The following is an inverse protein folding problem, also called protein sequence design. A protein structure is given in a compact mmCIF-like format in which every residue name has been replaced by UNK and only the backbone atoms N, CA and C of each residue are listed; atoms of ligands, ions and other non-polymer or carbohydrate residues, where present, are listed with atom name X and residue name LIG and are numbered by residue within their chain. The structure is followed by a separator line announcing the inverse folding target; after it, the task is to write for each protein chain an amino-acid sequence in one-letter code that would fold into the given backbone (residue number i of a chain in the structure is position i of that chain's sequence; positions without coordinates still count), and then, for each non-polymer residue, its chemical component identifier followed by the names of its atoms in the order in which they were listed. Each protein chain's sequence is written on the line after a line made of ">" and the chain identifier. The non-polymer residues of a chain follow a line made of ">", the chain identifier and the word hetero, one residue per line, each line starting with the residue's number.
data_IF_365124638800
#
_entry.id   IF_365124638800
#
_cell.length_a   1.000
_cell.length_b   1.000
_cell.length_c   1.000
_cell.angle_alpha   90.00
_cell.angle_beta   90.00
_cell.angle_gamma   90.00
#
_symmetry.space_group_name_H-M   'P 1'
#
loop_
_entity.id
_entity.type
_entity.pdbx_description
1 polymer ?
#
# COMPACT_ATOMS: atom_id res chain seq x y z
N UNK A 1 -9.52 -26.85 43.49
CA UNK A 1 -11.12 -26.55 43.36
C UNK A 1 -11.61 -26.07 44.76
N UNK A 2 -11.24 -25.03 45.07
CA UNK A 2 -11.70 -24.21 46.27
C UNK A 2 -13.43 -23.84 45.74
N UNK A 3 -14.36 -24.26 46.67
CA UNK A 3 -16.00 -23.45 46.41
C UNK A 3 -15.91 -22.22 47.08
N UNK A 4 -16.00 -21.00 46.00
CA UNK A 4 -16.10 -19.60 46.83
C UNK A 4 -17.33 -20.10 47.37
N UNK A 5 -17.63 -19.98 48.36
CA UNK A 5 -19.05 -19.28 49.21
C UNK A 5 -19.40 -17.84 49.30
N UNK A 6 -20.41 -17.76 48.30
CA UNK A 6 -21.10 -16.58 48.02
C UNK A 6 -21.18 -15.96 49.28
N UNK A 7 -21.15 -14.92 49.62
CA UNK A 7 -21.42 -13.67 51.13
C UNK A 7 -22.85 -13.31 51.20
N UNK A 8 -23.33 -14.13 51.68
CA UNK A 8 -24.88 -13.70 52.40
C UNK A 8 -24.74 -12.31 53.13
N UNK A 9 -25.50 -11.60 53.35
CA UNK A 9 -25.83 -10.61 53.98
C UNK A 9 -26.39 -11.40 55.67
N UNK A 10 -26.30 -10.31 56.78
CA UNK A 10 -26.78 -11.10 58.24
C UNK A 10 -28.06 -11.29 58.54
N UNK A 11 -28.48 -11.05 57.37
CA UNK A 11 -29.95 -11.85 57.23
C UNK A 11 -30.83 -12.63 56.38
N UNK A 12 -29.33 -13.14 55.72
CA UNK A 12 -29.19 -14.76 55.28
C UNK A 12 -29.61 -14.62 53.51
N UNK A 13 -29.74 -13.34 53.24
CA UNK A 13 -30.12 -13.36 52.00
C UNK A 13 -29.26 -12.93 51.22
N UNK A 14 -29.24 -13.80 50.11
CA UNK A 14 -28.08 -12.86 48.41
C UNK A 14 -28.50 -11.48 48.83
N UNK A 15 -27.20 -10.81 48.55
CA UNK A 15 -27.16 -9.30 48.49
C UNK A 15 -27.08 -9.62 46.73
N UNK A 16 -28.00 -8.53 46.60
CA UNK A 16 -28.81 -8.61 45.01
C UNK A 16 -27.49 -8.20 43.80
N UNK A 17 -25.87 -8.04 44.37
CA UNK A 17 -24.64 -7.49 43.51
C UNK A 17 -24.15 -8.50 42.44
N UNK A 18 -24.23 -9.60 43.46
CA UNK A 18 -23.54 -11.09 42.31
C UNK A 18 -24.36 -11.72 41.49
N UNK A 19 -25.38 -12.03 41.97
CA UNK A 19 -26.03 -13.00 41.32
C UNK A 19 -26.78 -13.01 40.10
N UNK A 20 -26.78 -11.86 39.55
CA UNK A 20 -27.44 -11.52 38.38
C UNK A 20 -26.16 -10.99 37.02
N UNK A 21 -25.04 -10.78 37.30
CA UNK A 21 -24.00 -11.08 36.43
C UNK A 21 -23.60 -11.79 35.58
N UNK A 22 -24.44 -11.40 34.63
CA UNK A 22 -23.63 -12.64 33.42
C UNK A 22 -22.89 -11.90 32.95
N UNK A 23 -21.97 -13.04 31.59
CA UNK A 23 -21.21 -12.33 30.40
C UNK A 23 -19.81 -11.88 31.33
N UNK A 24 -19.23 -10.88 30.69
CA UNK A 24 -18.24 -10.45 31.22
C UNK A 24 -18.03 -9.55 32.83
N UNK A 25 -18.85 -9.06 33.24
CA UNK A 25 -19.36 -8.69 34.24
C UNK A 25 -18.59 -9.85 35.88
N UNK A 26 -19.86 -11.18 35.16
CA UNK A 26 -19.14 -12.26 35.82
C UNK A 26 -17.51 -12.71 35.90
N UNK A 27 -17.27 -12.92 34.71
CA UNK A 27 -15.81 -13.25 34.56
C UNK A 27 -14.45 -11.77 35.46
N UNK A 28 -15.02 -10.78 35.31
CA UNK A 28 -14.51 -9.95 36.20
C UNK A 28 -14.35 -9.50 37.70
N UNK A 29 -15.82 -9.79 38.02
CA UNK A 29 -15.93 -10.47 39.27
C UNK A 29 -15.69 -11.81 39.87
N UNK A 30 -15.32 -12.57 39.03
CA UNK A 30 -14.52 -13.82 39.50
C UNK A 30 -12.93 -14.01 39.43
N UNK A 31 -12.60 -12.88 39.26
CA UNK A 31 -11.25 -12.75 39.05
C UNK A 31 -11.08 -11.34 39.85
N UNK A 32 -11.67 -10.97 41.14
CA UNK A 32 -11.54 -9.63 41.73
C UNK A 32 -11.32 -8.38 41.52
N UNK A 33 -12.08 -8.80 40.18
CA UNK A 33 -12.14 -6.99 39.32
C UNK A 33 -13.60 -6.23 39.74
N UNK A 34 -13.58 -4.96 39.67
CA UNK A 34 -14.73 -4.29 40.16
C UNK A 34 -14.83 -3.66 38.82
N UNK A 35 -16.23 -3.39 38.07
CA UNK A 35 -16.68 -2.85 36.39
C UNK A 35 -16.08 -1.56 37.19
N UNK A 36 -15.57 -0.34 36.62
CA UNK A 36 -15.77 0.60 36.97
C UNK A 36 -17.15 1.61 36.47
N UNK A 37 -17.86 2.14 37.14
CA UNK A 37 -19.05 2.74 36.59
C UNK A 37 -18.81 3.67 35.44
N UNK A 38 -19.55 3.30 34.56
CA UNK A 38 -19.47 4.81 32.52
C UNK A 38 -19.65 6.02 33.69
N UNK A 39 -19.17 7.01 33.28
CA UNK A 39 -19.15 8.30 33.37
C UNK A 39 -20.68 8.39 33.08
N UNK A 40 -21.51 9.11 34.14
CA UNK A 40 -22.98 9.43 33.34
C UNK A 40 -22.71 10.32 32.81
N UNK A 41 -23.01 10.28 31.30
CA UNK A 41 -22.98 11.60 30.20
C UNK A 41 -24.08 12.23 30.83
N UNK A 42 -23.34 13.84 31.17
CA UNK A 42 -23.64 14.35 31.85
C UNK A 42 -24.54 15.65 30.25
N UNK A 43 -25.55 15.75 30.84
CA UNK A 43 -26.62 16.15 29.75
C UNK A 43 -25.85 17.51 29.05
N UNK A 44 -26.65 17.80 28.18
CA UNK A 44 -26.11 19.05 26.96
C UNK A 44 -25.64 20.75 27.39
N UNK A 45 -26.53 20.65 29.05
CA UNK A 45 -25.85 21.69 29.38
C UNK A 45 -24.39 22.08 30.18
N UNK A 46 -24.13 20.95 30.62
CA UNK A 46 -22.74 21.02 31.15
C UNK A 46 -21.81 21.20 29.71
N UNK A 47 -22.19 20.64 28.40
CA UNK A 47 -21.59 20.65 27.19
C UNK A 47 -21.19 22.33 26.95
N UNK A 48 -22.02 23.27 27.31
CA UNK A 48 -21.87 24.71 27.40
C UNK A 48 -20.93 25.03 28.19
N UNK A 49 -21.11 24.93 29.30
CA UNK A 49 -20.06 25.29 30.33
C UNK A 49 -18.78 24.89 29.68
N UNK A 50 -18.41 23.81 29.26
CA UNK A 50 -16.98 22.99 29.20
C UNK A 50 -16.68 23.95 27.66
N UNK A 51 -17.40 24.26 26.70
CA UNK A 51 -17.24 25.18 25.44
C UNK A 51 -17.13 26.08 25.59
N UNK A 52 -17.32 26.60 27.04
CA UNK A 52 -17.06 28.16 27.62
C UNK A 52 -15.80 28.34 27.82
N UNK A 53 -15.22 26.90 29.19
CA UNK A 53 -13.88 27.20 29.26
C UNK A 53 -12.86 27.03 28.42
N UNK A 54 -13.06 26.36 27.20
CA UNK A 54 -12.66 26.11 26.28
C UNK A 54 -12.17 27.36 25.12
N UNK A 55 -13.34 27.98 25.39
CA UNK A 55 -12.74 29.64 24.64
C UNK A 55 -12.15 30.65 25.51
N UNK A 56 -12.40 30.30 27.30
CA UNK A 56 -11.24 31.12 27.80
C UNK A 56 -10.04 30.41 28.22
N UNK A 57 -9.34 29.38 27.77
CA UNK A 57 -8.31 28.72 27.32
C UNK A 57 -7.99 29.05 26.29
N UNK A 58 -8.28 29.24 25.09
CA UNK A 58 -7.71 29.89 24.39
C UNK A 58 -6.98 31.39 24.89
N UNK A 59 -7.64 32.25 25.45
CA UNK A 59 -6.45 33.52 26.11
C UNK A 59 -5.49 32.62 26.78
N UNK A 60 -4.42 32.71 26.25
CA UNK A 60 -2.73 31.97 26.08
C UNK A 60 -2.94 31.72 27.88
N UNK A 61 -3.60 30.44 28.46
CA UNK A 61 -2.44 30.22 29.80
C UNK A 61 -0.92 29.65 29.42
N UNK A 62 0.25 29.49 29.60
CA UNK A 62 1.44 28.60 30.03
C UNK A 62 0.90 27.23 30.54
N UNK A 63 1.05 26.27 29.82
CA UNK A 63 0.38 24.85 30.39
C UNK A 63 1.75 24.50 31.43
N UNK A 64 1.41 24.75 32.96
CA UNK A 64 2.86 24.50 33.16
C UNK A 64 3.18 22.69 32.83
N UNK A 65 4.33 22.66 32.72
CA UNK A 65 5.06 21.20 32.28
C UNK A 65 4.83 20.07 33.11
N UNK A 66 3.68 19.78 33.68
CA UNK A 66 3.82 18.68 34.42
C UNK A 66 4.33 17.42 34.06
N UNK A 67 5.61 17.94 34.59
CA UNK A 67 6.11 16.50 34.85
C UNK A 67 5.12 15.09 34.80
N UNK A 68 4.67 14.51 33.95
CA UNK A 68 3.60 13.19 34.23
C UNK A 68 5.14 12.39 35.79
N UNK A 69 4.72 12.63 37.22
CA UNK A 69 5.31 11.95 38.26
C UNK A 69 4.80 10.70 38.04
N UNK A 70 5.68 9.23 38.01
CA UNK A 70 5.04 8.42 37.45
C UNK A 70 3.79 7.41 38.70
N UNK A 71 2.71 7.48 38.26
CA UNK A 71 1.35 7.24 39.14
C UNK A 71 2.12 5.71 39.86
N UNK A 72 2.94 5.89 40.71
CA UNK A 72 2.86 4.77 41.57
C UNK A 72 1.63 3.66 41.94
N UNK A 73 1.44 3.08 41.08
CA UNK A 73 0.47 2.30 41.17
C UNK A 73 0.46 1.67 42.76
N UNK A 74 -0.27 1.78 43.59
CA UNK A 74 -0.90 1.50 45.03
C UNK A 74 -0.85 0.07 44.69
N UNK A 75 -0.64 -0.35 45.28
CA UNK A 75 -0.42 -2.56 44.54
C UNK A 75 -1.46 -2.69 45.71
N UNK A 76 -2.11 -2.06 46.61
CA UNK A 76 -3.41 -2.38 47.31
C UNK A 76 -4.69 -1.63 46.43
N UNK A 77 -4.48 -0.51 45.59
CA UNK A 77 -5.74 -0.31 45.18
C UNK A 77 -6.82 -1.58 44.39
N UNK A 78 -7.95 -1.36 44.09
CA UNK A 78 -8.54 -2.45 43.85
C UNK A 78 -8.35 -2.37 42.23
N UNK A 79 -8.22 -3.37 41.53
CA UNK A 79 -8.45 -3.85 40.30
C UNK A 79 -9.26 -3.79 39.12
N UNK A 80 -9.38 -2.05 38.70
CA UNK A 80 -10.74 -1.89 38.04
C UNK A 80 -10.19 -2.50 36.57
N UNK A 81 -11.13 -3.30 35.84
CA UNK A 81 -11.90 -3.08 34.80
C UNK A 81 -12.09 -2.40 34.30
N UNK A 82 -11.83 -1.67 33.17
CA UNK A 82 -12.31 -0.92 32.32
C UNK A 82 -13.34 -1.51 31.38
N UNK A 83 -14.53 -1.12 30.89
CA UNK A 83 -15.69 -1.71 29.99
C UNK A 83 -14.50 -1.62 29.02
N UNK A 84 -15.22 -2.41 27.70
CA UNK A 84 -14.83 -2.09 26.45
C UNK A 84 -14.71 -1.03 25.56
N UNK A 85 -15.97 -0.29 26.20
CA UNK A 85 -16.15 1.55 25.65
C UNK A 85 -15.22 2.53 25.73
N UNK A 86 -14.71 2.11 27.55
CA UNK A 86 -13.99 2.94 28.31
C UNK A 86 -12.48 2.40 27.81
N UNK A 87 -12.03 1.88 27.18
CA UNK A 87 -10.76 1.24 26.88
C UNK A 87 -10.62 1.88 25.19
N UNK A 88 -11.31 1.90 24.01
CA UNK A 88 -11.24 2.65 23.13
C UNK A 88 -11.12 4.11 23.12
N UNK A 89 -12.41 4.77 24.11
CA UNK A 89 -12.02 6.04 24.34
C UNK A 89 -10.81 6.47 24.99
N UNK A 90 -10.38 5.51 25.77
CA UNK A 90 -8.87 5.99 26.41
C UNK A 90 -7.45 6.02 25.48
N UNK A 91 -7.81 4.77 24.67
CA UNK A 91 -6.74 4.54 23.63
C UNK A 91 -7.00 5.74 22.57
N UNK A 92 -8.32 6.17 22.40
CA UNK A 92 -8.31 7.49 21.27
C UNK A 92 -7.90 8.67 21.89
N UNK A 93 -8.14 8.62 23.23
CA UNK A 93 -7.31 10.18 24.11
C UNK A 93 -5.67 9.77 23.79
N UNK A 94 -5.49 8.81 24.18
CA UNK A 94 -4.13 8.55 24.21
C UNK A 94 -3.11 8.68 22.89
N UNK A 95 -4.09 8.26 21.31
CA UNK A 95 -3.63 8.43 20.31
C UNK A 95 -3.85 10.54 19.82
N UNK A 96 -4.69 11.01 20.38
CA UNK A 96 -4.50 12.07 19.72
C UNK A 96 -3.57 12.76 20.78
N UNK A 97 -3.60 12.49 22.10
CA UNK A 97 -2.09 13.23 22.71
C UNK A 97 -0.86 12.94 21.92
N UNK A 98 -0.27 11.94 21.64
CA UNK A 98 0.87 11.34 20.94
C UNK A 98 0.85 12.32 19.18
N UNK A 99 -0.18 12.28 18.98
CA UNK A 99 -0.02 13.00 17.91
C UNK A 99 0.00 14.38 18.06
N UNK A 100 -0.50 14.91 18.83
CA UNK A 100 -0.21 16.32 19.56
C UNK A 100 1.18 16.50 20.14
N UNK A 101 1.96 15.73 21.04
CA UNK A 101 3.31 15.80 21.32
C UNK A 101 4.33 15.72 19.84
N UNK A 102 3.74 14.58 18.91
CA UNK A 102 4.68 14.27 17.49
C UNK A 102 4.59 15.97 17.05
N UNK A 103 3.45 16.42 16.68
CA UNK A 103 3.14 17.34 16.21
C UNK A 103 4.05 18.76 17.17
N UNK A 104 3.81 18.82 17.86
CA UNK A 104 4.74 19.82 19.43
C UNK A 104 6.33 19.82 19.06
N UNK A 105 7.05 18.60 18.97
CA UNK A 105 8.37 18.49 18.77
C UNK A 105 8.78 18.45 17.36
N UNK A 106 8.22 18.29 16.54
CA UNK A 106 8.26 18.54 15.14
C UNK A 106 8.19 20.12 15.00
N UNK A 107 7.21 21.09 15.60
CA UNK A 107 7.37 22.64 15.70
C UNK A 107 8.67 22.87 16.28
N UNK A 108 9.11 22.12 17.73
CA UNK A 108 10.21 22.59 18.16
C UNK A 108 11.45 22.29 17.57
N UNK A 109 11.63 21.38 17.07
CA UNK A 109 12.69 20.90 16.14
C UNK A 109 13.18 21.60 15.17
N UNK A 110 11.83 21.62 14.50
CA UNK A 110 11.96 22.99 12.96
C UNK A 110 12.14 24.40 13.38
N UNK A 111 11.92 25.12 14.68
CA UNK A 111 12.48 26.61 15.34
C UNK A 111 13.43 26.48 15.64
N UNK A 112 14.05 25.11 16.05
CA UNK A 112 15.77 24.57 16.43
C UNK A 112 16.79 25.00 15.58
N UNK A 113 16.15 24.37 14.21
CA UNK A 113 16.78 24.30 13.01
C UNK A 113 17.10 25.34 12.11
N UNK A 114 15.31 26.51 12.16
CA UNK A 114 15.18 27.95 11.73
C UNK A 114 16.22 28.93 12.15
N UNK A 115 15.99 28.76 13.60
CA UNK A 115 17.09 29.34 14.71
C UNK A 115 19.19 28.92 14.25
N UNK A 116 19.05 27.65 13.68
CA UNK A 116 20.32 27.50 13.67
C UNK A 116 20.79 28.17 12.33
N UNK A 117 20.09 28.00 11.45
CA UNK A 117 20.30 28.55 10.02
C UNK A 117 20.29 30.26 10.50
N UNK A 118 19.23 30.63 10.98
CA UNK A 118 19.61 31.95 11.45
C UNK A 118 21.09 32.50 12.04
N UNK A 119 21.29 31.77 13.23
CA UNK A 119 22.84 31.75 13.45
C UNK A 119 24.18 31.29 12.84
N UNK A 120 24.03 30.65 11.64
CA UNK A 120 24.79 30.57 10.36
C UNK A 120 25.16 31.43 9.62
N UNK A 121 23.47 31.79 9.11
CA UNK A 121 23.83 33.16 8.63
C UNK A 121 24.56 34.77 9.15
N UNK A 122 23.92 35.08 10.58
CA UNK A 122 24.55 35.91 10.99
C UNK A 122 25.40 35.91 11.90
N UNK A 123 25.82 34.54 12.23
CA UNK A 123 27.55 34.46 12.30
C UNK A 123 28.36 34.11 12.13
N UNK A 124 28.44 33.81 10.61
CA UNK A 124 29.78 34.09 9.85
C UNK A 124 30.33 34.72 9.52
N UNK A 125 31.36 35.67 9.53
CA UNK A 125 32.05 36.37 9.21
C UNK A 125 31.22 36.95 7.72
N UNK A 126 31.32 38.42 7.58
CA UNK A 126 30.79 38.77 5.99
C UNK A 126 31.92 37.84 5.24
N UNK A 127 31.35 37.50 4.26
CA UNK A 127 31.84 36.80 2.92
C UNK A 127 33.15 38.21 2.31
N UNK A 128 34.22 37.54 2.41
CA UNK A 128 35.21 37.39 1.48
C UNK A 128 34.42 37.51 0.17
N UNK A 129 34.79 38.42 -0.67
CA UNK A 129 34.70 38.55 -1.97
C UNK A 129 34.79 37.11 -2.72
N UNK A 130 33.41 36.67 -2.77
CA UNK A 130 33.75 35.07 -3.89
C UNK A 130 34.13 35.96 -4.81
N UNK A 131 35.08 35.43 -5.36
CA UNK A 131 35.84 36.01 -7.13
C UNK A 131 35.02 34.92 -7.54
N UNK A 132 34.17 35.17 -9.06
CA UNK A 132 33.52 34.43 -10.13
C UNK A 132 34.57 33.49 -10.56
N UNK A 133 34.31 31.93 -9.61
CA UNK A 133 34.84 30.94 -9.91
C UNK A 133 34.50 30.51 -11.40
N UNK A 134 34.75 30.50 -12.65
CA UNK A 134 34.55 30.65 -13.70
C UNK A 134 34.04 29.02 -13.96
N UNK A 135 32.57 28.84 -14.48
CA UNK A 135 32.13 27.43 -14.66
C UNK A 135 33.04 26.69 -14.99
N UNK A 136 33.62 26.03 -14.63
CA UNK A 136 34.09 24.45 -15.36
C UNK A 136 33.36 23.52 -15.17
N UNK A 137 32.62 23.50 -16.58
CA UNK A 137 32.09 22.41 -17.42
C UNK A 137 32.38 21.42 -17.50
N UNK A 138 32.66 20.48 -16.97
CA UNK A 138 33.00 19.16 -16.90
C UNK A 138 32.33 18.54 -15.84
N UNK A 139 30.98 18.46 -15.79
CA UNK A 139 29.76 17.37 -15.21
C UNK A 139 30.10 15.96 -16.50
N UNK A 140 31.01 14.94 -15.85
CA UNK A 140 30.92 14.08 -16.17
C UNK A 140 29.70 13.72 -16.64
N UNK A 141 28.60 13.20 -17.10
CA UNK A 141 27.49 12.42 -17.87
C UNK A 141 27.90 10.97 -17.34
N UNK A 142 27.43 10.80 -16.06
CA UNK A 142 28.12 9.37 -15.43
C UNK A 142 26.91 8.77 -16.05
N UNK A 143 27.22 7.95 -17.38
CA UNK A 143 26.71 7.26 -17.87
C UNK A 143 25.70 6.19 -16.77
N UNK A 144 24.81 5.27 -17.02
CA UNK A 144 23.56 4.77 -16.31
C UNK A 144 24.42 3.39 -16.33
N UNK A 145 24.77 3.55 -14.63
CA UNK A 145 25.79 1.96 -14.74
C UNK A 145 24.38 1.15 -14.61
N UNK A 146 24.52 0.01 -15.41
CA UNK A 146 23.50 -1.16 -15.04
C UNK A 146 23.64 -1.21 -13.97
N UNK A 147 22.82 -1.52 -12.98
CA UNK A 147 22.67 -2.44 -11.85
C UNK A 147 23.35 -4.01 -11.63
N UNK A 148 24.78 -4.26 -11.84
CA UNK A 148 25.01 -5.25 -11.71
C UNK A 148 24.55 -6.04 -10.50
N UNK A 149 24.28 -6.46 -10.37
CA UNK A 149 23.52 -7.88 -9.14
C UNK A 149 24.74 -8.14 -8.85
N UNK A 150 25.49 -8.12 -8.41
CA UNK A 150 27.20 -8.23 -7.78
C UNK A 150 27.26 -7.10 -6.56
N UNK A 151 26.77 -6.82 -5.51
CA UNK A 151 27.03 -6.57 -4.34
C UNK A 151 29.05 -7.05 -3.65
N UNK A 152 29.35 -6.16 -3.78
CA UNK A 152 31.19 -6.48 -3.21
C UNK A 152 30.59 -7.38 -2.21
N UNK A 153 31.20 -8.70 -2.35
CA UNK A 153 31.09 -9.92 -1.41
C UNK A 153 31.34 -9.67 -0.02
N UNK A 154 32.47 -8.62 0.31
CA UNK A 154 32.62 -7.72 1.70
C UNK A 154 31.32 -6.76 2.66
N UNK A 155 30.65 -6.24 1.27
CA UNK A 155 29.30 -5.14 1.87
C UNK A 155 28.33 -6.77 1.94
N UNK A 156 28.07 -7.61 1.26
CA UNK A 156 27.32 -8.67 1.97
C UNK A 156 27.81 -9.21 2.97
N UNK A 157 28.77 -9.09 3.61
CA UNK A 157 29.68 -9.68 5.12
C UNK A 157 29.19 -8.64 6.13
N UNK A 158 29.08 -7.69 5.27
CA UNK A 158 29.32 -6.67 6.32
C UNK A 158 27.51 -6.15 6.46
N UNK A 159 26.40 -6.17 5.61
CA UNK A 159 25.08 -6.19 5.95
C UNK A 159 24.90 -7.56 6.68
N UNK A 160 25.30 -8.51 7.06
CA UNK A 160 24.96 -9.30 8.19
C UNK A 160 25.30 -9.08 9.66
N UNK A 161 25.88 -8.31 9.83
CA UNK A 161 26.51 -7.33 11.04
C UNK A 161 25.11 -6.46 11.34
N UNK A 162 24.78 -6.90 12.64
CA UNK A 162 23.46 -6.14 13.01
C UNK A 162 23.43 -4.77 13.18
N UNK A 163 24.81 -4.21 13.77
CA UNK A 163 24.57 -2.92 13.87
C UNK A 163 24.90 -2.00 12.69
N UNK A 164 25.79 -2.80 11.32
CA UNK A 164 25.54 -2.51 9.98
C UNK A 164 23.72 -1.74 9.51
N UNK A 165 23.22 -3.30 9.58
CA UNK A 165 21.51 -2.96 9.36
C UNK A 165 21.28 -1.82 9.70
N UNK A 166 21.26 -1.58 11.50
CA UNK A 166 20.35 -0.35 11.92
C UNK A 166 21.21 0.60 11.71
N UNK A 167 22.85 0.72 11.71
CA UNK A 167 23.11 2.16 10.79
C UNK A 167 22.31 3.08 9.72
N UNK A 168 22.48 1.57 8.33
CA UNK A 168 22.10 1.71 7.22
C UNK A 168 20.68 2.29 7.64
N UNK A 169 19.36 1.42 8.33
CA UNK A 169 18.25 1.88 8.70
C UNK A 169 18.15 2.95 9.39
N UNK A 170 19.32 3.54 10.14
CA UNK A 170 18.89 4.77 10.63
C UNK A 170 19.46 6.03 9.89
N UNK A 171 19.96 5.97 8.91
CA UNK A 171 20.58 6.91 7.79
C UNK A 171 19.86 7.18 6.94
N UNK A 172 18.74 5.94 6.37
CA UNK A 172 17.57 5.72 5.48
C UNK A 172 16.67 6.71 6.07
N UNK A 173 16.10 6.60 7.60
CA UNK A 173 15.12 7.04 8.56
C UNK A 173 15.58 9.08 8.17
N UNK A 174 16.70 9.16 8.11
CA UNK A 174 17.04 10.62 8.62
C UNK A 174 17.27 11.36 6.98
N UNK A 175 17.46 10.15 5.90
CA UNK A 175 17.47 10.82 4.78
C UNK A 175 15.97 10.77 4.16
N UNK A 176 14.75 10.13 4.99
CA UNK A 176 13.48 9.96 4.58
C UNK A 176 13.02 11.46 4.71
N UNK A 177 13.08 11.45 6.49
CA UNK A 177 13.04 12.54 7.12
C UNK A 177 13.62 13.99 6.63
N UNK A 178 14.59 13.75 5.81
CA UNK A 178 14.62 15.09 5.87
C UNK A 178 14.49 15.66 4.16
N UNK A 179 13.82 14.51 3.29
CA UNK A 179 12.90 14.35 2.04
C UNK A 179 11.67 14.87 2.91
N UNK A 180 10.96 14.85 3.67
CA UNK A 180 9.42 14.87 4.27
C UNK A 180 9.56 16.53 4.53
N UNK A 181 10.58 16.97 5.34
CA UNK A 181 10.76 18.34 6.30
C UNK A 181 10.81 19.45 4.84
N UNK A 182 11.52 18.40 3.77
CA UNK A 182 11.73 19.25 2.39
C UNK A 182 10.79 19.94 1.61
N UNK A 183 9.68 18.30 1.23
CA UNK A 183 8.33 18.83 0.84
C UNK A 183 7.46 19.42 1.28
N UNK A 184 7.60 19.69 3.36
CA UNK A 184 6.31 20.27 4.01
C UNK A 184 6.93 21.37 4.00
N UNK A 185 8.50 22.14 4.01
CA UNK A 185 9.20 23.16 3.83
C UNK A 185 8.91 23.67 2.35
N UNK A 186 8.56 23.54 1.43
CA UNK A 186 8.17 23.55 0.13
C UNK A 186 6.83 24.46 -0.04
N UNK A 187 5.90 23.73 0.63
CA UNK A 187 4.48 24.34 1.11
C UNK A 187 4.39 25.08 1.77
N UNK A 188 5.06 24.61 2.72
CA UNK A 188 5.02 25.81 3.81
C UNK A 188 5.62 27.17 3.38
N UNK A 189 7.09 27.46 2.58
CA UNK A 189 7.02 28.54 1.58
C UNK A 189 6.24 28.72 0.78
N UNK A 190 5.58 28.09 0.28
CA UNK A 190 4.11 28.36 -0.80
C UNK A 190 2.99 29.54 0.06
N UNK A 191 2.80 28.88 1.16
CA UNK A 191 1.89 28.84 1.83
C UNK A 191 2.15 30.83 2.51
N UNK A 192 3.46 31.11 3.28
CA UNK A 192 3.92 32.17 3.67
C UNK A 192 4.11 33.23 2.56
N UNK A 193 4.59 32.38 1.69
CA UNK A 193 4.58 33.66 0.06
C UNK A 193 3.10 34.17 -0.20
N UNK A 194 2.14 33.43 -0.12
CA UNK A 194 0.47 34.13 -0.84
C UNK A 194 0.27 34.76 0.31
N UNK A 195 0.84 34.25 1.73
CA UNK A 195 0.16 35.00 3.03
C UNK A 195 0.63 36.37 3.04
N UNK A 196 1.98 36.34 2.71
CA UNK A 196 2.87 37.91 2.35
C UNK A 196 2.17 38.48 1.50
N UNK A 197 1.68 38.36 0.11
CA UNK A 197 0.71 38.99 -0.88
C UNK A 197 -0.16 39.09 -0.30
N UNK A 198 -1.09 38.99 0.63
CA UNK A 198 -2.46 39.15 1.46
C UNK A 198 -1.88 41.02 2.14
N UNK A 199 -0.55 40.61 2.73
CA UNK A 199 0.02 42.01 3.70
C UNK A 199 0.66 43.24 2.46
N UNK A 200 1.07 42.58 1.81
CA UNK A 200 1.72 43.95 0.64
C UNK A 200 0.73 44.39 0.00
N UNK A 201 -0.27 43.52 -0.37
CA UNK A 201 -1.64 44.09 -1.31
C UNK A 201 -2.76 43.28 -0.56
N UNK A 202 -3.40 44.00 0.00
CA UNK A 202 -4.78 43.99 0.83
C UNK A 202 -5.95 44.33 -0.39
N UNK A 203 -5.79 44.98 -1.15
CA UNK A 203 -6.96 44.42 -2.56
C UNK A 203 -6.94 43.33 -3.04
N UNK A 204 -5.81 42.50 -2.83
CA UNK A 204 -5.88 40.97 -3.01
C UNK A 204 -6.56 40.35 -1.99
N UNK A 205 -6.75 40.46 -1.18
CA UNK A 205 -6.67 39.95 0.18
C UNK A 205 -8.19 39.20 0.58
N UNK A 206 -8.37 38.07 -0.25
CA UNK A 206 -10.26 37.91 -0.16
C UNK A 206 -10.79 37.99 -1.59
N UNK A 207 -9.57 38.14 -2.90
CA UNK A 207 -9.92 37.53 -3.36
C UNK A 207 -9.78 35.85 -3.97
N UNK A 208 -10.49 35.18 -4.94
CA UNK A 208 -10.12 33.58 -5.18
C UNK A 208 -8.45 34.07 -5.93
N UNK A 209 -7.98 33.13 -6.49
CA UNK A 209 -6.49 32.79 -6.61
C UNK A 209 -6.75 32.93 -8.54
N UNK A 210 -8.29 32.92 -8.80
CA UNK A 210 -8.36 32.70 -10.29
C UNK A 210 -8.28 34.32 -10.90
N UNK A 211 -9.16 35.22 -9.67
CA UNK A 211 -8.82 36.43 -9.72
C UNK A 211 -8.04 37.40 -9.84
N UNK A 212 -7.20 36.94 -9.23
CA UNK A 212 -5.90 37.04 -8.76
C UNK A 212 -5.14 38.34 -10.46
N UNK A 213 -5.15 37.89 -11.68
CA UNK A 213 -4.81 38.38 -12.67
C UNK A 213 -5.61 39.84 -12.55
N UNK A 214 -6.82 39.86 -12.45
CA UNK A 214 -8.01 40.85 -13.04
C UNK A 214 -7.59 41.85 -11.35
N UNK A 215 -7.17 41.38 -10.33
CA UNK A 215 -6.47 42.27 -9.59
C UNK A 215 -5.34 42.75 -9.66
N UNK A 216 -4.49 42.49 -9.99
CA UNK A 216 -3.20 42.60 -9.95
C UNK A 216 -3.09 44.08 -11.62
N UNK A 217 -4.07 43.83 -12.79
CA UNK A 217 -4.34 44.60 -13.96
C UNK A 217 -4.77 46.10 -13.25
N UNK A 218 -5.58 45.82 -12.08
CA UNK A 218 -6.14 47.37 -11.36
C UNK A 218 -5.11 47.70 -10.47
N UNK A 219 -4.28 47.09 -10.29
CA UNK A 219 -3.37 47.08 -8.88
C UNK A 219 -2.33 48.44 -10.19
N UNK A 220 -1.43 47.43 -10.95
CA UNK A 220 -0.56 48.71 -11.51
C UNK A 220 -0.86 49.51 -12.37
N UNK A 221 -1.96 49.84 -12.35
CA UNK A 221 -3.16 51.51 -12.59
C UNK A 221 -2.68 51.98 -11.36
N UNK A 222 -2.94 51.47 -9.98
CA UNK A 222 -3.50 52.50 -8.96
C UNK A 222 -2.50 52.96 -7.75
N UNK A 223 -1.38 51.21 -7.90
CA UNK A 223 -0.24 51.51 -7.58
C UNK A 223 1.20 50.79 -7.63
N UNK A 224 1.81 50.83 -8.84
CA UNK A 224 2.26 50.73 -9.69
C UNK A 224 4.07 49.33 -8.16
N UNK A 225 4.21 50.66 -7.87
CA UNK A 225 5.51 49.48 -6.56
C UNK A 225 4.73 48.23 -5.93
N UNK A 226 3.33 48.46 -5.68
CA UNK A 226 2.80 47.76 -4.99
C UNK A 226 2.74 46.36 -6.01
N UNK A 227 2.28 46.84 -6.92
CA UNK A 227 2.30 45.52 -8.11
C UNK A 227 3.36 45.29 -8.77
N UNK A 228 4.55 45.31 -8.44
CA UNK A 228 6.11 44.85 -8.78
C UNK A 228 6.47 44.03 -7.33
N UNK A 229 6.04 44.49 -6.43
CA UNK A 229 6.20 43.61 -5.10
C UNK A 229 5.14 42.18 -5.26
N UNK A 230 4.33 42.87 -5.75
CA UNK A 230 3.28 41.52 -5.70
C UNK A 230 4.02 40.48 -6.94
N UNK A 231 4.43 40.79 -8.17
CA UNK A 231 4.79 40.40 -9.09
C UNK A 231 6.37 39.60 -8.25
N UNK A 232 6.98 39.92 -7.82
CA UNK A 232 8.24 39.63 -7.45
C UNK A 232 7.78 38.16 -6.60
N UNK A 233 7.02 38.26 -5.57
CA UNK A 233 6.27 37.87 -4.39
C UNK A 233 5.58 35.96 -5.73
N UNK A 234 4.90 36.52 -6.45
CA UNK A 234 4.28 35.06 -7.44
C UNK A 234 5.45 34.84 -8.20
N UNK A 235 6.42 35.62 -8.72
CA UNK A 235 7.56 34.80 -9.44
C UNK A 235 8.22 33.72 -8.29
N UNK A 236 8.46 34.20 -6.79
CA UNK A 236 8.52 33.18 -6.39
C UNK A 236 8.08 32.18 -5.59
N UNK A 237 6.39 31.86 -5.78
CA UNK A 237 5.29 31.02 -5.75
C UNK A 237 5.52 30.09 -7.06
N UNK A 238 5.77 30.63 -8.21
CA UNK A 238 5.98 30.03 -9.57
C UNK A 238 7.23 28.88 -9.43
N UNK A 239 8.04 29.78 -9.02
CA UNK A 239 9.79 28.86 -8.71
C UNK A 239 9.26 27.53 -7.86
N UNK A 240 8.44 27.75 -6.76
CA UNK A 240 8.36 26.57 -5.94
C UNK A 240 7.79 25.58 -6.25
N UNK A 241 6.47 25.83 -6.79
CA UNK A 241 5.16 25.25 -7.44
C UNK A 241 5.87 24.43 -8.92
N UNK A 242 6.93 24.74 -9.47
CA UNK A 242 7.93 24.25 -10.70
C UNK A 242 8.64 23.23 -10.24
N UNK A 243 9.42 23.86 -8.61
CA UNK A 243 10.41 22.55 -8.25
C UNK A 243 9.86 21.54 -7.40
N UNK A 244 8.42 21.87 -6.96
CA UNK A 244 7.32 20.70 -6.42
C UNK A 244 7.08 19.89 -7.54
N UNK A 245 6.81 20.39 -8.92
CA UNK A 245 6.36 19.63 -10.30
C UNK A 245 7.92 18.55 -10.62
N UNK A 246 8.87 19.32 -10.24
CA UNK A 246 9.76 18.23 -11.05
C UNK A 246 10.43 17.35 -10.16
N UNK A 247 10.57 17.93 -8.46
CA UNK A 247 10.70 16.64 -7.60
C UNK A 247 9.42 15.14 -7.66
N UNK A 248 8.29 15.77 -8.11
CA UNK A 248 7.31 14.73 -8.36
C UNK A 248 7.64 14.09 -9.23
N UNK A 249 8.23 14.50 -10.50
CA UNK A 249 8.23 14.09 -11.94
C UNK A 249 9.36 12.59 -11.24
N UNK A 250 10.24 13.31 -10.77
CA UNK A 250 11.63 12.54 -10.47
C UNK A 250 10.63 11.28 -9.33
N UNK A 251 10.52 11.37 -8.31
CA UNK A 251 9.69 10.59 -7.46
C UNK A 251 8.86 9.45 -8.44
N UNK A 252 8.10 9.95 -9.05
CA UNK A 252 7.49 9.21 -9.86
C UNK A 252 8.35 8.22 -11.00
N UNK A 253 9.36 8.92 -11.50
CA UNK A 253 10.35 8.06 -12.79
C UNK A 253 11.21 6.81 -11.48
N UNK A 254 11.55 7.15 -10.16
CA UNK A 254 12.30 6.22 -9.70
C UNK A 254 11.48 5.12 -8.91
N UNK A 255 9.96 5.73 -8.91
CA UNK A 255 9.10 4.34 -7.97
C UNK A 255 8.78 3.58 -9.80
N UNK A 256 8.82 3.99 -10.42
CA UNK A 256 9.01 3.26 -11.56
C UNK A 256 9.91 2.13 -11.85
N UNK A 257 10.91 2.83 -11.86
CA UNK A 257 12.14 2.00 -12.05
C UNK A 257 12.19 0.60 -10.81
N UNK A 258 12.07 1.39 -9.74
CA UNK A 258 11.94 0.21 -8.22
C UNK A 258 10.95 -0.75 -8.78
N UNK A 259 9.96 -0.54 -9.11
CA UNK A 259 8.99 -0.88 -9.93
C UNK A 259 9.21 -2.32 -10.96
N UNK A 260 9.67 -1.69 -11.57
CA UNK A 260 10.67 -2.47 -12.85
C UNK A 260 11.62 -3.49 -12.58
N UNK A 261 12.35 -2.93 -11.14
CA UNK A 261 13.66 -3.61 -11.10
C UNK A 261 13.28 -4.52 -10.03
N UNK A 262 11.69 -4.73 -8.97
CA UNK A 262 11.34 -5.73 -8.19
C UNK A 262 10.50 -6.39 -9.18
N UNK A 263 9.94 -6.54 -10.43
CA UNK A 263 9.59 -7.14 -11.15
C UNK A 263 10.39 -8.02 -11.15
N UNK A 264 11.48 -7.52 -12.16
CA UNK A 264 12.35 -8.56 -12.78
C UNK A 264 12.96 -9.40 -11.75
N UNK A 265 13.12 -8.96 -10.66
CA UNK A 265 13.80 -9.73 -9.64
C UNK A 265 12.70 -10.61 -9.21
N UNK A 266 11.74 -11.00 -8.95
CA UNK A 266 10.16 -11.51 -8.97
C UNK A 266 9.93 -12.62 -9.62
N UNK A 267 10.13 -11.85 -10.91
CA UNK A 267 10.18 -13.16 -11.96
C UNK A 267 11.04 -13.96 -12.71
N UNK A 268 12.22 -13.09 -11.88
CA UNK A 268 13.72 -14.48 -11.75
C UNK A 268 13.38 -15.63 -11.08
N UNK A 269 12.95 -14.97 -9.80
CA UNK A 269 12.21 -16.08 -8.81
C UNK A 269 11.25 -17.43 -9.38
N UNK A 270 10.26 -16.53 -9.73
CA UNK A 270 8.76 -17.22 -9.90
C UNK A 270 9.65 -18.25 -11.28
N UNK A 271 10.61 -18.31 -11.89
CA UNK A 271 11.07 -18.31 -13.36
C UNK A 271 11.93 -19.95 -12.48
N UNK A 272 12.67 -19.44 -11.46
CA UNK A 272 13.52 -21.08 -10.77
C UNK A 272 12.64 -21.79 -9.77
N UNK A 273 11.84 -21.37 -9.75
CA UNK A 273 10.58 -21.91 -8.73
C UNK A 273 9.41 -22.89 -9.71
N UNK A 274 9.44 -22.75 -11.18
CA UNK A 274 9.27 -23.28 -11.90
C UNK A 274 9.65 -24.53 -13.37
N UNK A 275 11.34 -24.33 -13.69
CA UNK A 275 12.17 -25.18 -13.70
C UNK A 275 11.93 -25.37 -14.97
N UNK A 276 11.26 -26.66 -15.53
CA UNK A 276 11.14 -26.94 -16.81
C UNK A 276 9.67 -25.87 -17.26
N UNK A 277 8.72 -25.32 -16.54
CA UNK A 277 7.79 -24.83 -17.18
C UNK A 277 7.65 -23.57 -17.49
N UNK A 278 9.11 -22.88 -17.38
CA UNK A 278 9.38 -21.32 -17.66
C UNK A 278 8.36 -21.04 -18.94
N UNK A 279 8.30 -21.45 -19.91
CA UNK A 279 7.77 -21.53 -21.24
C UNK A 279 6.49 -21.22 -21.33
N UNK A 280 5.65 -22.00 -20.17
CA UNK A 280 4.57 -21.22 -19.56
C UNK A 280 3.52 -20.43 -19.30
N UNK A 281 4.79 -19.77 -18.60
CA UNK A 281 4.66 -18.29 -18.04
C UNK A 281 4.35 -16.88 -19.22
N UNK A 282 5.36 -16.87 -20.42
CA UNK A 282 4.38 -16.18 -21.36
C UNK A 282 3.19 -16.29 -22.13
N UNK A 283 3.00 -17.86 -21.90
CA UNK A 283 1.66 -18.10 -22.83
C UNK A 283 0.58 -17.68 -21.26
N UNK A 284 0.39 -18.21 -20.32
CA UNK A 284 -0.14 -17.25 -19.46
C UNK A 284 -0.12 -16.00 -18.96
N UNK A 285 0.41 -15.07 -19.26
CA UNK A 285 0.76 -13.49 -19.07
C UNK A 285 -0.47 -13.19 -20.25
N UNK A 286 -0.47 -13.69 -21.53
CA UNK A 286 -0.97 -12.79 -22.42
C UNK A 286 -2.54 -13.53 -22.37
N UNK A 287 -3.09 -14.39 -21.27
CA UNK A 287 -4.71 -15.05 -21.34
C UNK A 287 -4.98 -14.69 -19.85
N UNK A 288 -4.38 -13.52 -18.51
CA UNK A 288 -4.25 -13.38 -17.71
C UNK A 288 -5.68 -12.20 -18.01
N UNK A 289 -5.21 -11.40 -18.59
CA UNK A 289 -5.97 -10.01 -19.10
C UNK A 289 -7.40 -10.37 -19.34
N UNK A 290 -7.35 -11.38 -20.56
CA UNK A 290 -9.21 -11.86 -20.94
C UNK A 290 -9.37 -12.42 -19.58
N UNK A 291 -8.77 -13.10 -19.17
CA UNK A 291 -9.13 -13.93 -17.78
C UNK A 291 -9.52 -12.51 -16.64
N UNK A 292 -9.33 -11.91 -16.41
CA UNK A 292 -9.81 -10.77 -15.36
C UNK A 292 -10.79 -10.31 -15.96
N UNK A 293 -10.90 -9.57 -17.05
CA UNK A 293 -11.95 -9.28 -18.29
C UNK A 293 -13.42 -9.73 -18.38
N UNK A 294 -13.21 -11.49 -18.08
CA UNK A 294 -14.01 -12.04 -18.13
C UNK A 294 -14.44 -12.21 -16.44
N UNK A 295 -13.85 -12.10 -15.36
CA UNK A 295 -14.67 -11.72 -13.85
C UNK A 295 -15.13 -10.21 -13.72
N UNK A 296 -15.49 -9.71 -15.12
CA UNK A 296 -15.80 -8.29 -14.25
C UNK A 296 -14.76 -6.86 -14.26
N UNK A 297 -13.70 -7.65 -14.14
CA UNK A 297 -12.15 -6.12 -13.75
C UNK A 297 -12.39 -5.31 -14.72
N UNK A 298 -12.21 -4.02 -14.50
CA UNK A 298 -12.29 -2.60 -14.82
C UNK A 298 -10.92 -2.53 -15.49
N UNK A 299 -10.70 -1.92 -16.19
CA UNK A 299 -9.65 -1.24 -17.15
C UNK A 299 -8.78 -0.50 -15.83
N UNK A 300 -8.99 0.10 -15.55
CA UNK A 300 -8.78 1.24 -14.51
C UNK A 300 -8.26 0.50 -13.13
N UNK A 301 -9.07 -1.10 -13.07
CA UNK A 301 -8.75 -2.26 -11.67
C UNK A 301 -7.42 -2.69 -12.00
N UNK A 302 -7.45 -3.29 -13.22
CA UNK A 302 -6.16 -4.10 -13.76
C UNK A 302 -5.11 -3.38 -14.11
N UNK A 303 -5.20 -1.43 -14.16
CA UNK A 303 -3.89 -1.02 -14.24
C UNK A 303 -3.21 -0.93 -12.57
N UNK A 304 -4.48 -0.75 -11.77
CA UNK A 304 -4.06 -0.51 -10.23
C UNK A 304 -3.54 -1.74 -9.72
N UNK A 305 -4.00 -2.77 -10.04
CA UNK A 305 -3.55 -4.07 -10.00
C UNK A 305 -2.17 -4.67 -10.22
N UNK A 306 -1.60 -4.50 -11.50
CA UNK A 306 -0.45 -4.03 -12.12
C UNK A 306 0.72 -3.56 -11.52
N UNK A 307 0.39 -2.83 -10.89
CA UNK A 307 0.93 -2.23 -9.84
C UNK A 307 1.15 -1.96 -8.52
N UNK A 308 0.64 -3.06 -7.94
CA UNK A 308 0.54 -4.00 -6.55
C UNK A 308 2.07 -4.66 -6.67
N UNK A 309 2.01 -4.71 -5.57
CA UNK A 309 2.94 -5.08 -5.45
C UNK A 309 2.89 -6.41 -4.91
N UNK A 310 2.22 -7.32 -4.31
CA UNK A 310 1.57 -8.08 -3.86
C UNK A 310 1.43 -9.23 -5.06
N UNK A 311 0.48 -8.99 -6.21
CA UNK A 311 0.16 -9.82 -7.10
C UNK A 311 1.32 -9.54 -8.47
N UNK A 312 2.72 -8.15 -8.34
CA UNK A 312 3.50 -9.11 -8.84
C UNK A 312 4.24 -9.79 -8.34
N UNK A 313 4.55 -9.66 -6.95
CA UNK A 313 5.35 -11.05 -6.45
C UNK A 313 5.14 -12.67 -7.18
N UNK A 314 6.55 -13.13 -6.64
CA UNK A 314 6.42 -14.53 -7.55
C UNK A 314 5.64 -15.37 -7.38
N UNK A 315 4.92 -15.26 -5.59
CA UNK A 315 3.75 -16.13 -5.25
C UNK A 315 2.58 -15.65 -5.68
N UNK A 316 2.15 -14.39 -5.82
CA UNK A 316 1.35 -13.62 -6.59
C UNK A 316 0.98 -14.26 -7.67
N UNK A 317 1.89 -14.18 -8.55
CA UNK A 317 2.28 -15.06 -9.87
C UNK A 317 2.16 -16.15 -9.98
N UNK A 318 2.32 -17.04 -8.82
CA UNK A 318 2.22 -18.68 -8.88
C UNK A 318 1.08 -19.08 -8.81
N UNK A 319 -0.01 -17.90 -7.76
CA UNK A 319 -1.53 -18.20 -7.36
C UNK A 319 -2.58 -17.87 -8.94
N UNK A 320 -2.02 -17.08 -9.23
CA UNK A 320 -2.91 -16.50 -10.55
C UNK A 320 -2.68 -17.66 -11.36
N UNK A 321 -1.55 -18.36 -12.15
CA UNK A 321 -0.87 -18.93 -13.13
C UNK A 321 -2.19 -20.90 -12.34
N UNK A 322 -1.72 -21.29 -11.27
CA UNK A 322 -2.61 -22.24 -10.50
C UNK A 322 -4.15 -22.34 -10.94
N UNK A 323 -4.20 -20.88 -10.43
CA UNK A 323 -5.85 -20.24 -10.47
C UNK A 323 -6.45 -20.71 -12.61
N UNK A 324 -5.54 -20.11 -13.24
CA UNK A 324 -5.32 -20.31 -14.94
C UNK A 324 -5.79 -21.74 -15.65
N UNK A 325 -4.71 -22.39 -14.40
CA UNK A 325 -4.55 -24.19 -14.74
C UNK A 325 -5.39 -24.74 -14.35
N UNK A 326 -6.26 -24.53 -13.46
CA UNK A 326 -7.63 -25.20 -12.84
C UNK A 326 -8.56 -24.54 -13.61
N UNK A 327 -9.12 -23.47 -14.14
CA UNK A 327 -9.86 -23.28 -14.83
C UNK A 327 -9.76 -23.91 -16.23
N UNK A 328 -8.52 -24.22 -16.54
CA UNK A 328 -8.53 -25.00 -18.55
C UNK A 328 -8.38 -26.54 -18.03
N UNK A 329 -8.08 -27.11 -16.79
CA UNK A 329 -8.70 -28.33 -16.81
C UNK A 329 -10.46 -27.82 -16.41
N UNK A 330 -10.71 -27.13 -15.96
CA UNK A 330 -12.61 -27.36 -15.52
C UNK A 330 -12.85 -27.38 -17.22
N UNK A 331 -12.39 -26.11 -17.47
CA UNK A 331 -13.07 -25.42 -19.40
C UNK A 331 -12.57 -26.73 -20.03
N UNK A 332 -11.52 -27.29 -20.19
CA UNK A 332 -11.37 -28.70 -21.00
C UNK A 332 -12.48 -29.62 -21.15
N UNK A 333 -12.75 -30.12 -22.80
CA UNK A 333 -14.11 -30.94 -22.72
C UNK A 333 -13.55 -32.21 -21.67
N UNK A 334 -14.78 -32.32 -21.06
CA UNK A 334 -14.87 -33.73 -20.45
C UNK A 334 -14.54 -35.02 -21.15
N UNK A 335 -14.58 -34.60 -22.26
CA UNK A 335 -13.87 -36.31 -23.38
C UNK A 335 -12.64 -36.56 -23.02
N UNK A 336 -13.11 -37.23 -21.89
CA UNK A 336 -12.27 -39.04 -22.04
C UNK A 336 -12.26 -39.43 -23.47
N UNK A 337 -11.85 -39.66 -23.91
CA UNK A 337 -11.78 -40.62 -25.57
C UNK A 337 -12.43 -41.73 -24.70
N UNK A 338 -13.50 -41.89 -24.41
CA UNK A 338 -13.97 -43.28 -24.56
C UNK A 338 -13.34 -44.17 -25.04
N UNK A 339 -12.16 -45.24 -24.38
CA UNK A 339 -11.24 -45.80 -24.75
C UNK A 339 -12.28 -46.83 -25.55
N UNK A 340 -12.26 -47.47 -27.34
CA UNK A 340 -13.12 -48.18 -27.85
C UNK A 340 -12.84 -49.07 -26.81
N UNK A 341 -13.37 -50.02 -25.83
CA UNK A 341 -13.30 -50.75 -25.22
C UNK A 341 -14.17 -51.58 -26.15
N UNK A 342 -13.07 -52.58 -26.68
CA UNK A 342 -13.08 -53.18 -27.98
C UNK A 342 -14.28 -54.68 -27.10
N UNK A 343 -14.81 -54.74 -28.24
CA UNK A 343 -16.44 -54.88 -27.67
C UNK A 343 -16.36 -56.96 -27.42
N UNK A 344 -16.81 -57.04 -26.20
CA UNK A 344 -16.93 -58.53 -25.41
C UNK A 344 -17.19 -58.90 -25.95
N UNK A 345 -16.28 -60.10 -27.25
CA UNK A 345 -16.48 -60.55 -28.30
C UNK A 345 -17.37 -61.99 -27.49
N UNK A 346 -18.57 -62.35 -26.67
CA UNK A 346 -19.47 -63.63 -26.05
C UNK A 346 -18.78 -64.62 -26.99
N UNK A 347 -18.08 -65.81 -26.58
CA UNK A 347 -17.62 -67.14 -27.40
C UNK A 347 -19.39 -67.87 -27.30
N UNK A 348 -19.13 -67.88 -28.54
CA UNK A 348 -20.69 -68.89 -28.93
C UNK A 348 -21.52 -67.69 -29.86
N UNK A 349 -21.32 -66.91 -29.59
CA UNK A 349 -22.60 -66.01 -30.61
C UNK A 349 -21.81 -65.28 -31.81
N UNK A 350 -22.22 -66.07 -33.33
CA UNK A 350 -21.70 -66.33 -34.42
C UNK A 350 -21.75 -64.72 -35.08
N UNK A 351 -20.76 -63.63 -34.71
CA UNK A 351 -20.80 -62.45 -35.83
C UNK A 351 -21.97 -62.74 -36.71
N UNK A 352 -23.15 -61.98 -36.94
CA UNK A 352 -23.72 -61.68 -38.56
C UNK A 352 -22.51 -61.25 -39.10
N UNK A 353 -22.87 -61.58 -40.82
CA UNK A 353 -22.29 -61.28 -42.04
C UNK A 353 -22.16 -59.62 -41.77
N UNK A 354 -23.07 -59.10 -41.67
CA UNK A 354 -23.03 -57.63 -41.44
C UNK A 354 -22.12 -57.11 -40.91
N UNK A 355 -22.03 -57.36 -39.20
CA UNK A 355 -21.14 -56.91 -38.43
C UNK A 355 -19.67 -57.45 -38.43
N UNK A 356 -19.64 -58.63 -39.35
CA UNK A 356 -18.07 -58.84 -39.74
C UNK A 356 -17.39 -57.66 -40.84
N UNK A 357 -18.45 -57.81 -42.01
CA UNK A 357 -18.38 -56.12 -42.36
C UNK A 357 -18.02 -55.01 -42.28
N UNK A 358 -19.01 -54.43 -41.23
CA UNK A 358 -18.91 -53.38 -40.30
C UNK A 358 -17.83 -53.22 -39.84
N UNK A 359 -17.02 -54.33 -38.92
CA UNK A 359 -15.65 -54.24 -38.02
C UNK A 359 -14.93 -54.71 -39.21
N UNK A 360 -14.54 -54.72 -40.41
CA UNK A 360 -13.27 -54.58 -41.43
C UNK A 360 -13.63 -53.09 -41.86
N UNK A 361 -14.82 -52.50 -42.50
CA UNK A 361 -14.50 -50.85 -42.58
C UNK A 361 -13.99 -50.05 -41.60
N UNK A 362 -14.49 -50.58 -40.37
CA UNK A 362 -13.94 -49.87 -38.83
C UNK A 362 -12.69 -49.94 -38.90
N UNK A 363 -11.83 -51.19 -38.87
CA UNK A 363 -10.39 -51.13 -38.88
C UNK A 363 -10.05 -50.58 -40.30
N UNK A 364 -10.29 -51.06 -41.36
CA UNK A 364 -9.86 -49.98 -42.29
C UNK A 364 -9.72 -48.38 -42.37
N UNK A 365 -10.97 -47.94 -42.00
CA UNK A 365 -10.88 -46.33 -41.74
C UNK A 365 -9.87 -46.12 -40.70
N UNK A 366 -10.00 -46.94 -39.69
CA UNK A 366 -8.57 -46.41 -38.39
C UNK A 366 -7.46 -46.45 -39.02
N UNK A 367 -7.24 -47.31 -39.49
CA UNK A 367 -5.61 -47.29 -40.35
C UNK A 367 -5.55 -46.47 -41.16
N UNK A 368 -6.33 -45.90 -42.17
CA UNK A 368 -6.24 -44.68 -43.02
C UNK A 368 -5.85 -43.47 -42.27
N UNK A 369 -6.68 -42.88 -41.58
CA UNK A 369 -6.60 -42.18 -40.35
C UNK A 369 -5.76 -42.10 -39.83
N UNK A 370 -4.43 -43.27 -38.76
CA UNK A 370 -3.41 -43.36 -38.27
C UNK A 370 -2.19 -42.77 -39.35
N UNK A 371 -2.49 -43.35 -41.08
CA UNK A 371 -1.18 -43.17 -42.05
C UNK A 371 -1.27 -41.61 -42.41
N UNK A 372 -2.46 -40.86 -42.16
CA UNK A 372 -2.58 -39.78 -42.23
C UNK A 372 -2.18 -38.68 -41.39
N UNK A 373 -2.33 -39.04 -40.10
CA UNK A 373 -1.77 -38.36 -38.85
C UNK A 373 -0.17 -38.40 -38.79
N UNK A 374 0.05 -39.85 -39.76
CA UNK A 374 1.92 -40.10 -38.85
C UNK A 374 2.27 -39.31 -40.28
N UNK A 375 1.84 -38.55 -41.10
CA UNK A 375 2.01 -37.75 -42.54
C UNK A 375 3.00 -38.79 -43.39
N UNK A 376 2.70 -40.70 -43.32
CA UNK A 376 3.06 -41.46 -44.12
C UNK A 376 1.72 -42.10 -45.16
N UNK A 377 0.69 -41.23 -45.56
CA UNK A 377 -0.24 -41.94 -46.17
C UNK A 377 -0.01 -40.59 -47.29
N UNK A 378 0.15 -40.96 -48.52
CA UNK A 378 0.51 -40.40 -49.61
C UNK A 378 -1.13 -40.42 -50.36
N UNK A 379 -1.40 -39.54 -51.37
CA UNK A 379 -2.65 -39.97 -52.17
C UNK A 379 -3.19 -41.20 -52.45
N UNK A 380 -2.64 -41.92 -52.69
CA UNK A 380 -2.93 -43.64 -53.30
C UNK A 380 -3.98 -44.26 -51.86
N UNK A 381 -3.75 -44.18 -50.90
CA UNK A 381 -4.71 -45.02 -49.56
C UNK A 381 -5.99 -43.94 -49.84
N UNK A 382 -6.00 -42.59 -49.65
CA UNK A 382 -7.27 -42.24 -50.06
C UNK A 382 -8.17 -42.78 -50.96
N UNK A 383 -7.63 -42.84 -52.34
CA UNK A 383 -7.58 -43.71 -53.57
C UNK A 383 -8.68 -45.07 -53.23
N UNK A 384 -7.77 -45.78 -52.51
CA UNK A 384 -8.36 -47.35 -51.63
C UNK A 384 -9.41 -46.88 -51.14
N UNK A 385 -9.49 -46.23 -50.29
CA UNK A 385 -10.79 -45.74 -49.05
C UNK A 385 -12.05 -45.40 -50.06
N UNK A 386 -11.95 -44.53 -50.54
CA UNK A 386 -12.92 -44.17 -51.87
C UNK A 386 -13.34 -44.70 -52.48
N UNK A 387 -12.81 -45.95 -53.51
CA UNK A 387 -13.34 -47.37 -54.46
C UNK A 387 -13.91 -48.31 -53.11
N UNK A 388 -13.56 -48.69 -51.90
CA UNK A 388 -13.58 -49.25 -51.25
C UNK A 388 -15.08 -48.91 -50.40
N UNK A 389 -15.32 -47.50 -50.25
CA UNK A 389 -16.64 -47.38 -49.97
C UNK A 389 -17.85 -46.91 -51.58
N UNK A 390 -17.39 -47.25 -52.40
CA UNK A 390 -18.43 -47.14 -53.45
C UNK A 390 -18.55 -48.35 -54.17
N UNK A 391 -18.18 -49.49 -53.45
CA UNK A 391 -17.95 -51.44 -53.53
C UNK A 391 -19.25 -52.00 -52.75
N UNK A 392 -19.06 -51.52 -51.40
CA UNK A 392 -19.86 -51.32 -49.99
C UNK A 392 -21.54 -51.17 -50.90
#
# INVERSE_FOLDING_TARGET
>A
MSEAEASRDDAGRFTKGAANLTGEAAANASMGYTTREDPVEKGPEDAKELAASIAELRGEPEVPEAAEEPVEQDPDAPKEALTQRQLVDELADRRLMHEIDVERRGHEEVAAWADSLREHILGTEKPAAIEPVEPAAKEAEAAPTEPTSGLDPKLEEALKHPQVREAVEAELKTASQSREAYTAGLENARVYALASLGEVVPHLAGLPPLQFEQGLAVLSQIDPPAFQSAMNILGRVHAITQAQQQHQQQRSYAEHQDLRTFKAAEDAKLAESLGAERGLVQQYQSKVEPYLKSLGMRPDEMQALANDRTVNSALGQRVLLDAMRYREIMNAPKSFPARDIPSVQRPGVSASSAERQASSLNAKTARARANIDSGRGGAKDLGSLIASMRRA
#
